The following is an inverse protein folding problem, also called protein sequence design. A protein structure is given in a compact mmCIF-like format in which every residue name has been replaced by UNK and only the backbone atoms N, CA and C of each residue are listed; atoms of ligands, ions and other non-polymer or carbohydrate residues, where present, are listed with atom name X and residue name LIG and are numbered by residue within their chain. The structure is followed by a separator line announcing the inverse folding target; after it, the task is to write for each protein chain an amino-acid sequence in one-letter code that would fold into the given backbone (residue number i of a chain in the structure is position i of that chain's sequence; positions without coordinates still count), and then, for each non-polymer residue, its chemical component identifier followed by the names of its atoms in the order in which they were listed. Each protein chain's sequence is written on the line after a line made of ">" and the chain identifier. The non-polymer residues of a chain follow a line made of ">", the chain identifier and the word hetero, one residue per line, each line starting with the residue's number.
data_IF_321134095379
#
_entry.id   IF_321134095379
#
_cell.length_a   1.000
_cell.length_b   1.000
_cell.length_c   1.000
_cell.angle_alpha   90.00
_cell.angle_beta   90.00
_cell.angle_gamma   90.00
#
_symmetry.space_group_name_H-M   'P 1'
#
loop_
_entity.id
_entity.type
_entity.pdbx_description
1 polymer ?
#
# COMPACT_ATOMS: atom_id res chain seq x y z
N UNK A 1 0.59 -12.56 -8.17
CA UNK A 1 1.11 -10.94 -7.56
C UNK A 1 0.37 -10.10 -6.76
N UNK A 2 0.87 -9.88 -5.52
CA UNK A 2 0.09 -9.33 -4.82
C UNK A 2 0.92 -7.30 -4.84
N UNK A 3 0.14 -6.71 -4.74
CA UNK A 3 0.00 -5.66 -4.66
C UNK A 3 -0.56 -4.99 -3.54
N UNK A 4 0.00 -3.92 -2.66
CA UNK A 4 -0.41 -3.58 -1.94
C UNK A 4 0.18 -1.79 -2.06
N UNK A 5 -1.16 -0.91 -1.68
CA UNK A 5 -0.93 0.33 -2.00
C UNK A 5 -1.07 1.26 -0.46
N UNK A 6 -0.41 1.98 -0.05
CA UNK A 6 -0.74 2.93 1.26
C UNK A 6 -0.73 4.09 0.98
N UNK A 7 -1.98 4.59 1.58
CA UNK A 7 -2.57 5.95 1.14
C UNK A 7 -3.32 6.37 2.17
N UNK A 8 -2.65 8.44 2.57
CA UNK A 8 -3.43 8.83 3.51
C UNK A 8 -4.69 9.11 3.29
N UNK A 9 -5.59 8.23 3.09
CA UNK A 9 -7.03 8.75 2.72
C UNK A 9 -7.96 8.32 3.91
N UNK A 10 -8.80 9.27 4.30
CA UNK A 10 -9.40 9.03 5.59
C UNK A 10 -10.51 8.28 5.44
N UNK A 11 -10.51 7.06 4.91
CA UNK A 11 -11.71 5.86 4.78
C UNK A 11 -11.57 4.96 5.56
N UNK A 12 -12.52 4.79 6.49
CA UNK A 12 -11.79 3.46 7.63
C UNK A 12 -12.03 2.07 7.02
N UNK A 13 -12.71 2.43 5.70
CA UNK A 13 -12.43 0.77 4.55
C UNK A 13 -11.08 0.83 4.10
N UNK A 14 -10.72 -0.46 4.19
CA UNK A 14 -9.39 -0.85 3.24
C UNK A 14 -10.33 -1.33 1.82
N UNK A 15 -10.42 -0.48 0.92
CA UNK A 15 -11.01 -0.93 -0.46
C UNK A 15 -10.30 -2.07 -1.17
N UNK A 16 -10.56 -3.69 -1.38
CA UNK A 16 -9.63 -4.51 -1.70
C UNK A 16 -9.96 -4.20 -3.27
N UNK A 17 -9.77 -3.66 -4.18
CA UNK A 17 -9.82 -3.73 -5.62
C UNK A 17 -9.11 -4.76 -6.43
N UNK A 18 -10.21 -5.85 -6.97
CA UNK A 18 -9.54 -6.50 -8.07
C UNK A 18 -10.15 -6.03 -9.65
N UNK A 19 -8.13 -5.69 -9.81
CA UNK A 19 -8.50 -4.86 -10.67
C UNK A 19 -7.92 -5.72 -11.80
N UNK A 20 -9.01 -6.34 -12.56
CA UNK A 20 -9.01 -6.46 -13.95
C UNK A 20 -8.74 -5.86 -15.06
N UNK A 21 -7.73 -5.17 -14.98
CA UNK A 21 -6.62 -4.46 -15.77
C UNK A 21 -5.85 -5.57 -16.97
N UNK A 22 -6.45 -4.87 -18.21
CA UNK A 22 -5.68 -5.56 -19.41
C UNK A 22 -4.11 -5.11 -18.95
N UNK A 23 -3.52 -5.47 -17.59
CA UNK A 23 -2.40 -5.50 -17.57
C UNK A 23 -1.74 -7.15 -17.42
N UNK A 24 0.11 -6.75 -18.10
CA UNK A 24 0.38 -7.89 -18.64
C UNK A 24 0.32 -8.89 -17.56
N UNK A 25 -0.24 -8.77 -16.62
CA UNK A 25 -0.47 -10.46 -15.79
C UNK A 25 -1.91 -10.40 -15.05
N UNK A 26 -2.18 -11.16 -15.99
CA UNK A 26 -3.72 -11.73 -15.62
C UNK A 26 -3.93 -12.21 -14.37
N UNK A 27 -4.51 -11.64 -13.37
CA UNK A 27 -4.14 -12.94 -11.86
C UNK A 27 -3.52 -11.89 -11.09
N UNK A 28 -3.26 -10.40 -11.39
CA UNK A 28 -2.16 -9.71 -9.49
C UNK A 28 -3.95 -9.22 -8.78
N UNK A 29 -3.86 -9.41 -7.87
CA UNK A 29 -4.62 -8.94 -6.76
C UNK A 29 -3.98 -7.37 -6.31
N UNK A 30 -4.51 -6.62 -6.23
CA UNK A 30 -4.14 -5.16 -5.87
C UNK A 30 -5.24 -4.87 -4.39
N UNK A 31 -4.45 -4.06 -3.52
CA UNK A 31 -5.60 -3.63 -2.18
C UNK A 31 -4.67 -2.13 -1.92
N UNK A 32 -5.47 -1.51 -1.76
CA UNK A 32 -5.35 -0.06 -1.11
C UNK A 32 -5.65 -0.53 0.38
N UNK A 33 -4.71 0.54 0.99
CA UNK A 33 -4.80 0.35 2.21
C UNK A 33 -4.93 1.79 3.26
N UNK A 34 -5.68 1.87 3.86
CA UNK A 34 -5.82 3.44 4.42
C UNK A 34 -4.16 3.37 5.62
N UNK A 35 -3.52 4.43 5.35
CA UNK A 35 -2.60 4.50 6.72
C UNK A 35 -3.53 4.63 7.91
N UNK A 36 -4.54 4.93 8.39
CA UNK A 36 -5.58 5.42 9.10
C UNK A 36 -6.10 4.20 9.87
N UNK A 37 -5.89 3.09 9.07
CA UNK A 37 -6.48 1.48 9.47
C UNK A 37 -5.13 1.14 10.50
N UNK A 38 -5.40 1.12 11.89
CA UNK A 38 -4.20 0.85 12.97
C UNK A 38 -4.93 -0.57 12.87
N UNK A 39 -5.09 -1.69 12.54
CA UNK A 39 -5.35 -3.09 12.21
C UNK A 39 -4.68 -3.44 11.23
N UNK A 40 -4.57 -2.53 9.79
CA UNK A 40 -4.11 -3.03 8.96
C UNK A 40 -2.19 -2.72 9.01
N UNK A 41 -2.37 -1.39 9.80
CA UNK A 41 -0.96 -0.85 9.76
C UNK A 41 -0.20 -1.79 10.79
N UNK A 42 -0.38 -2.57 12.13
CA UNK A 42 -0.11 -3.44 12.66
C UNK A 42 0.66 -4.66 11.70
N UNK A 43 0.05 -4.62 10.95
CA UNK A 43 0.18 -6.38 9.89
C UNK A 43 1.72 -5.68 8.88
N UNK A 44 2.20 -4.52 9.16
CA UNK A 44 2.60 -4.13 8.07
C UNK A 44 4.09 -3.05 8.80
N UNK A 45 4.75 -3.67 9.77
CA UNK A 45 5.30 -2.96 10.13
C UNK A 45 7.21 -2.20 9.69
N UNK A 46 7.06 -2.52 8.44
CA UNK A 46 8.18 -2.07 7.46
C UNK A 46 7.97 -0.63 6.95
N UNK A 47 6.33 -0.38 6.55
CA UNK A 47 5.19 0.60 5.86
C UNK A 47 5.66 1.51 6.97
N UNK A 48 5.38 1.35 8.35
CA UNK A 48 5.39 1.80 9.94
C UNK A 48 6.49 2.62 9.60
N UNK A 49 7.86 1.90 9.50
CA UNK A 49 8.85 2.60 9.82
C UNK A 49 9.29 3.70 8.75
N UNK A 50 8.80 2.91 7.35
CA UNK A 50 9.15 3.82 6.10
C UNK A 50 8.14 5.17 6.88
N UNK A 51 7.59 5.32 7.13
CA UNK A 51 6.33 6.55 7.52
C UNK A 51 6.96 7.35 8.95
N UNK A 52 7.85 6.55 9.41
CA UNK A 52 8.28 7.22 10.89
C UNK A 52 9.86 8.19 9.76
N UNK A 53 10.40 7.29 9.26
CA UNK A 53 11.50 8.01 8.29
C UNK A 53 11.18 9.39 7.64
N UNK A 54 10.43 9.00 6.62
CA UNK A 54 10.20 10.08 5.67
C UNK A 54 8.74 10.54 6.30
N UNK A 55 8.16 10.71 7.36
CA UNK A 55 6.81 11.43 7.42
C UNK A 55 5.50 10.94 6.24
N UNK A 56 4.66 11.84 5.79
CA UNK A 56 3.94 12.07 4.82
C UNK A 56 4.51 11.77 3.30
N UNK A 57 5.14 12.24 3.40
CA UNK A 57 6.53 12.40 2.24
C UNK A 57 6.59 10.99 1.38
N UNK A 58 6.49 10.03 2.59
CA UNK A 58 6.93 8.37 1.93
C UNK A 58 5.66 7.83 0.75
N UNK A 59 4.58 8.58 1.13
CA UNK A 59 2.97 8.12 0.14
C UNK A 59 3.01 8.49 -1.04
N UNK A 60 2.46 7.87 -1.86
CA UNK A 60 2.04 6.21 -1.79
C UNK A 60 2.90 5.47 -1.47
N UNK A 61 3.20 4.51 -0.89
CA UNK A 61 4.18 3.51 -0.49
C UNK A 61 3.71 2.43 -0.90
N UNK A 62 4.43 1.59 -2.10
CA UNK A 62 3.73 0.55 -2.72
C UNK A 62 4.84 -0.68 -2.63
N UNK A 63 3.57 -2.05 -2.06
CA UNK A 63 4.65 -3.30 -1.64
C UNK A 63 4.24 -4.14 -3.05
N UNK A 64 5.21 -4.80 -3.55
CA UNK A 64 4.72 -5.73 -4.59
C UNK A 64 5.03 -7.09 -3.84
N UNK A 65 4.35 -8.38 -3.67
CA UNK A 65 4.69 -9.29 -3.25
C UNK A 65 5.30 -9.37 -1.76
N UNK A 66 5.13 -8.25 -1.16
CA UNK A 66 6.04 -8.40 0.13
C UNK A 66 6.86 -7.29 0.16
N UNK A 67 7.74 -7.20 -0.89
CA UNK A 67 8.92 -5.83 -0.71
C UNK A 67 8.68 -4.56 -1.37
N UNK A 68 8.87 -3.14 -0.51
CA UNK A 68 8.33 -1.90 -0.79
C UNK A 68 9.65 -1.76 -1.62
N UNK A 69 8.31 -1.45 -2.94
CA UNK A 69 8.71 -1.46 -4.51
C UNK A 69 9.07 0.29 -4.64
N UNK A 70 8.49 1.14 -3.91
CA UNK A 70 8.62 2.99 -4.29
C UNK A 70 8.24 3.48 -2.69
N UNK A 71 8.59 4.45 -2.70
CA UNK A 71 8.31 5.46 -2.02
C UNK A 71 8.84 6.55 -2.81
N UNK A 72 6.95 7.43 -3.54
CA UNK A 72 7.36 8.28 -4.35
C UNK A 72 7.78 9.51 -3.23
N UNK A 73 9.42 10.18 -2.86
CA UNK A 73 9.28 10.74 -2.57
C UNK A 73 9.92 11.87 -3.60
N UNK A 74 9.13 12.72 -3.60
CA UNK A 74 9.43 14.11 -4.83
C UNK A 74 10.57 14.67 -4.42
#
# INVERSE_FOLDING_TARGET
>A
MLVEIFEARASEETDSYIIRTKAENPGAVIRKISIFNAEAMKKHPDVVAALREKGADALPIVKIDGLIASFNGR
#
